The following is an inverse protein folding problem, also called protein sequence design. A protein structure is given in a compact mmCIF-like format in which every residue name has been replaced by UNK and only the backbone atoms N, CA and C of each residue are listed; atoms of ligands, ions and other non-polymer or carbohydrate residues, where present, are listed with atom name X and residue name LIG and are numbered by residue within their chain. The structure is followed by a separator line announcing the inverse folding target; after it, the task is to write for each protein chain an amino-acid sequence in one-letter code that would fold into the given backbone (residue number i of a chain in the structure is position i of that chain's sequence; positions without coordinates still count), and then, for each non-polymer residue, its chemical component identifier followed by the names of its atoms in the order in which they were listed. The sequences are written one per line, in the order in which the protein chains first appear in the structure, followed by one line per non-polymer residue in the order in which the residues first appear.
data_IF_515118195524
#
_entry.id   IF_515118195524
#
_cell.length_a   1.000
_cell.length_b   1.000
_cell.length_c   1.000
_cell.angle_alpha   90.00
_cell.angle_beta   90.00
_cell.angle_gamma   90.00
#
_symmetry.space_group_name_H-M   'P 1'
#
loop_
_entity.id
_entity.type
_entity.pdbx_description
1 polymer ?
#
# COMPACT_ATOMS: atom_id res chain seq x y z
N UNK A 1 -36.40 -37.05 5.94
CA UNK A 1 -35.96 -35.63 4.76
C UNK A 1 -37.12 -34.72 4.94
N UNK A 2 -36.81 -33.54 5.23
CA UNK A 2 -37.87 -32.70 5.24
C UNK A 2 -37.96 -32.14 3.40
N UNK A 3 -39.56 -32.02 2.99
CA UNK A 3 -39.89 -32.03 1.93
C UNK A 3 -39.43 -30.27 1.36
N UNK A 4 -38.24 -30.53 0.48
CA UNK A 4 -38.12 -29.03 -0.31
C UNK A 4 -39.46 -27.92 -0.09
N UNK A 5 -40.63 -28.11 -0.65
CA UNK A 5 -41.83 -26.82 -0.33
C UNK A 5 -42.32 -26.88 1.43
N UNK A 6 -41.63 -28.12 2.24
CA UNK A 6 -42.03 -27.60 3.62
C UNK A 6 -41.09 -26.61 3.67
N UNK A 7 -39.65 -26.82 3.39
CA UNK A 7 -38.86 -25.77 3.45
C UNK A 7 -38.92 -24.22 3.47
N UNK A 8 -39.56 -24.33 2.25
CA UNK A 8 -39.64 -22.91 1.86
C UNK A 8 -41.12 -22.05 2.26
N UNK A 9 -41.91 -22.76 2.99
CA UNK A 9 -42.80 -22.44 3.74
C UNK A 9 -42.56 -21.93 5.00
N UNK A 10 -41.45 -22.78 5.64
CA UNK A 10 -40.92 -23.04 6.86
C UNK A 10 -40.35 -21.62 6.68
N UNK A 11 -39.27 -21.15 6.28
CA UNK A 11 -38.50 -20.16 5.75
C UNK A 11 -39.60 -18.46 5.68
N UNK A 12 -40.61 -18.73 5.07
CA UNK A 12 -41.37 -17.63 4.53
C UNK A 12 -42.03 -17.21 5.44
N UNK A 13 -41.93 -18.31 6.42
CA UNK A 13 -42.89 -17.56 8.12
C UNK A 13 -41.46 -17.15 8.94
N UNK A 14 -40.94 -17.94 9.01
CA UNK A 14 -39.49 -17.25 9.92
C UNK A 14 -39.17 -15.93 9.42
N UNK A 15 -39.60 -15.69 8.60
CA UNK A 15 -39.06 -14.25 7.46
C UNK A 15 -40.31 -12.95 8.05
N UNK A 16 -41.43 -13.97 7.84
CA UNK A 16 -42.50 -13.23 8.22
C UNK A 16 -42.45 -12.83 10.04
N UNK A 17 -42.18 -13.46 10.84
CA UNK A 17 -42.39 -13.53 12.02
C UNK A 17 -41.17 -12.98 12.72
N UNK A 18 -39.97 -12.78 11.71
CA UNK A 18 -38.59 -12.31 12.79
C UNK A 18 -38.99 -10.93 13.21
N UNK A 19 -38.45 -10.75 14.08
CA UNK A 19 -38.94 -9.28 15.20
C UNK A 19 -37.59 -8.75 13.94
N UNK A 20 -37.98 -7.27 13.67
CA UNK A 20 -37.10 -6.17 13.01
C UNK A 20 -35.27 -5.55 14.08
N UNK A 21 -35.82 -6.47 15.27
CA UNK A 21 -34.15 -5.90 16.06
C UNK A 21 -32.86 -6.17 15.91
N UNK A 22 -32.81 -7.45 14.68
CA UNK A 22 -31.74 -7.59 14.25
C UNK A 22 -31.55 -8.22 12.67
N UNK A 23 -31.36 -6.54 11.96
CA UNK A 23 -31.39 -6.64 10.49
C UNK A 23 -29.73 -7.60 9.84
N UNK A 24 -29.12 -7.52 10.41
CA UNK A 24 -27.91 -8.31 10.41
C UNK A 24 -28.17 -10.12 9.94
N UNK A 25 -28.90 -10.77 10.94
CA UNK A 25 -29.36 -12.19 10.70
C UNK A 25 -30.07 -12.49 9.85
N UNK A 26 -31.23 -11.17 9.32
CA UNK A 26 -32.16 -10.90 8.07
C UNK A 26 -31.46 -11.36 7.21
N UNK A 27 -30.13 -10.87 6.68
CA UNK A 27 -29.75 -11.03 5.21
C UNK A 27 -29.31 -12.45 5.27
N UNK A 28 -28.59 -13.02 6.16
CA UNK A 28 -28.56 -14.65 5.90
C UNK A 28 -29.60 -15.35 6.00
N UNK A 29 -30.59 -14.95 6.59
CA UNK A 29 -32.12 -15.88 6.05
C UNK A 29 -32.84 -16.24 4.79
N UNK A 30 -32.23 -14.64 4.29
CA UNK A 30 -32.93 -13.87 3.19
C UNK A 30 -31.59 -14.98 1.66
N UNK A 31 -30.78 -14.53 2.54
CA UNK A 31 -29.43 -15.55 1.60
C UNK A 31 -30.29 -17.54 1.26
N UNK A 32 -30.23 -17.60 2.54
CA UNK A 32 -30.72 -19.56 2.97
C UNK A 32 -32.00 -19.61 1.96
N UNK A 33 -32.91 -18.49 1.90
CA UNK A 33 -33.82 -18.54 1.57
C UNK A 33 -33.88 -18.48 -0.19
N UNK A 34 -32.97 -17.61 -0.59
CA UNK A 34 -32.53 -17.78 -2.17
C UNK A 34 -31.85 -19.20 -2.46
N UNK A 35 -31.51 -19.57 -1.42
CA UNK A 35 -30.48 -20.88 -1.79
C UNK A 35 -31.65 -22.20 -1.64
N UNK A 36 -32.59 -22.11 -1.36
CA UNK A 36 -33.47 -23.11 -1.08
C UNK A 36 -34.63 -22.37 -2.42
N UNK A 37 -34.46 -21.65 -3.26
CA UNK A 37 -35.14 -21.06 -4.41
C UNK A 37 -36.68 -20.45 -4.05
N UNK A 38 -36.93 -19.89 -2.64
CA UNK A 38 -37.85 -19.30 -2.25
C UNK A 38 -38.44 -18.39 -3.52
N UNK A 39 -39.66 -17.84 -4.02
CA UNK A 39 -39.73 -17.25 -4.85
C UNK A 39 -39.07 -15.39 -4.72
N UNK A 40 -38.66 -15.26 -6.16
CA UNK A 40 -38.45 -13.86 -5.98
C UNK A 40 -39.07 -12.64 -5.79
N UNK A 41 -40.15 -12.94 -6.36
CA UNK A 41 -41.72 -12.18 -6.68
C UNK A 41 -42.10 -11.68 -4.84
N UNK A 42 -41.79 -13.00 -3.76
CA UNK A 42 -41.86 -12.75 -2.34
C UNK A 42 -40.76 -11.76 -1.81
N UNK A 43 -39.23 -12.52 -2.02
CA UNK A 43 -37.89 -11.67 -1.43
C UNK A 43 -37.68 -10.22 -2.00
N UNK A 44 -38.01 -9.80 -3.22
CA UNK A 44 -37.93 -8.78 -3.70
C UNK A 44 -38.73 -7.61 -2.87
N UNK A 45 -39.45 -7.76 -2.47
CA UNK A 45 -40.64 -6.63 -1.84
C UNK A 45 -40.26 -7.06 -0.41
N UNK A 46 -39.90 -7.89 0.15
CA UNK A 46 -39.39 -8.11 1.79
C UNK A 46 -37.93 -7.73 1.46
N UNK A 47 -36.93 -7.68 0.96
CA UNK A 47 -35.70 -6.87 1.00
C UNK A 47 -36.03 -5.39 0.67
N UNK A 48 -36.98 -4.81 -0.48
CA UNK A 48 -37.27 -3.61 -0.05
C UNK A 48 -37.80 -2.67 0.55
N UNK A 49 -38.59 -3.01 1.51
CA UNK A 49 -38.74 -3.18 2.76
C UNK A 49 -37.71 -2.62 3.65
N UNK A 50 -37.11 -3.29 3.87
CA UNK A 50 -35.91 -3.49 4.80
C UNK A 50 -35.54 -2.14 4.73
N UNK A 51 -34.79 -1.87 3.04
CA UNK A 51 -33.94 -0.79 2.61
C UNK A 51 -34.93 0.31 3.09
N UNK A 52 -36.26 0.30 2.84
CA UNK A 52 -36.62 1.97 3.44
C UNK A 52 -36.75 2.33 5.14
N UNK A 53 -36.40 1.06 5.87
CA UNK A 53 -36.50 1.82 7.20
C UNK A 53 -35.51 2.32 7.62
N UNK A 54 -33.91 2.50 6.78
CA UNK A 54 -33.34 3.04 6.55
C UNK A 54 -33.39 4.18 5.79
N UNK A 55 -33.41 5.50 6.48
CA UNK A 55 -33.35 6.84 5.92
C UNK A 55 -32.09 7.22 4.81
N UNK A 56 -32.02 8.24 4.26
CA UNK A 56 -31.03 8.80 3.63
C UNK A 56 -30.05 9.00 4.36
N UNK A 57 -30.19 9.27 5.74
CA UNK A 57 -29.09 9.76 6.45
C UNK A 57 -28.38 8.69 7.29
N UNK A 58 -28.78 7.69 7.11
CA UNK A 58 -28.60 6.37 7.89
C UNK A 58 -27.05 6.07 7.58
N UNK A 59 -26.16 5.80 8.49
CA UNK A 59 -24.69 5.54 8.47
C UNK A 59 -24.54 4.08 8.48
N UNK A 60 -25.30 3.14 8.22
CA UNK A 60 -25.06 2.17 8.25
C UNK A 60 -24.61 1.46 6.93
N UNK A 61 -23.86 1.81 6.54
CA UNK A 61 -23.62 1.55 5.08
C UNK A 61 -23.06 -0.46 4.49
N UNK A 62 -22.45 -0.83 6.30
CA UNK A 62 -22.71 -2.32 5.58
C UNK A 62 -23.74 -2.72 5.72
N UNK A 63 -24.91 -2.75 6.44
CA UNK A 63 -25.87 -2.96 6.23
C UNK A 63 -26.81 -3.01 4.72
N UNK A 64 -26.48 -1.68 4.75
CA UNK A 64 -27.18 -1.06 3.67
C UNK A 64 -26.60 -1.78 2.25
N UNK A 65 -25.22 -1.76 2.14
CA UNK A 65 -24.77 -2.50 1.63
C UNK A 65 -25.03 -3.85 0.70
N UNK A 66 -24.86 -4.71 2.40
CA UNK A 66 -25.58 -5.84 2.17
C UNK A 66 -26.82 -6.17 1.44
N UNK A 67 -27.84 -5.46 2.05
CA UNK A 67 -29.13 -5.39 1.35
C UNK A 67 -29.64 -5.12 -0.26
N UNK A 68 -28.49 -4.48 -0.73
CA UNK A 68 -28.43 -3.67 -1.95
C UNK A 68 -27.80 -4.69 -2.68
N UNK A 69 -26.64 -5.61 -1.88
CA UNK A 69 -26.02 -6.46 -3.24
C UNK A 69 -27.32 -8.00 -3.22
N UNK A 70 -28.44 -8.02 -2.02
CA UNK A 70 -28.82 -8.98 -1.70
C UNK A 70 -30.03 -8.78 -3.13
N UNK A 71 -30.10 -7.42 -3.13
CA UNK A 71 -31.59 -7.39 -4.06
C UNK A 71 -30.91 -7.07 -5.12
N UNK A 72 -29.70 -6.48 -5.62
CA UNK A 72 -29.20 -6.98 -7.48
C UNK A 72 -28.76 -8.51 -7.39
N UNK A 73 -28.90 -8.64 -6.43
CA UNK A 73 -28.59 -10.75 -6.72
C UNK A 73 -30.28 -11.16 -6.86
N UNK A 74 -31.01 -10.49 -6.52
CA UNK A 74 -32.66 -11.01 -6.43
C UNK A 74 -33.28 -11.01 -7.68
N UNK A 75 -32.99 -9.62 -8.49
CA UNK A 75 -33.25 -9.04 -9.67
C UNK A 75 -32.22 -9.86 -10.78
N UNK A 76 -31.26 -9.94 -10.92
CA UNK A 76 -30.83 -10.38 -11.52
C UNK A 76 -31.16 -12.21 -12.22
N UNK A 77 -31.34 -12.44 -11.07
CA UNK A 77 -32.69 -14.23 -10.67
C UNK A 77 -33.79 -13.81 -11.57
N UNK A 78 -34.48 -12.74 -10.89
CA UNK A 78 -35.93 -12.46 -11.63
C UNK A 78 -35.09 -12.51 -13.15
N UNK A 79 -34.55 -11.48 -13.72
CA UNK A 79 -34.92 -11.06 -14.79
C UNK A 79 -34.05 -12.01 -16.10
N UNK A 80 -33.17 -12.60 -15.29
CA UNK A 80 -31.88 -13.77 -16.33
C UNK A 80 -31.19 -13.38 -16.50
N UNK A 81 -30.78 -11.51 -15.89
CA UNK A 81 -29.67 -11.06 -15.86
C UNK A 81 -28.41 -11.33 -15.74
N UNK A 82 -27.28 -11.44 -16.46
CA UNK A 82 -26.07 -11.70 -16.19
C UNK A 82 -25.34 -9.93 -15.68
N UNK A 83 -24.64 -11.16 -14.30
CA UNK A 83 -24.00 -9.82 -13.32
C UNK A 83 -22.69 -9.23 -14.20
N UNK A 84 -22.81 -8.35 -15.04
CA UNK A 84 -21.59 -7.40 -15.59
C UNK A 84 -20.98 -6.49 -15.17
N UNK A 85 -19.72 -6.45 -15.32
CA UNK A 85 -18.61 -5.35 -14.41
C UNK A 85 -19.15 -4.01 -15.03
N UNK A 86 -19.56 -3.83 -15.90
CA UNK A 86 -20.80 -2.04 -15.78
C UNK A 86 -22.52 -2.41 -16.37
N UNK A 87 -23.06 -1.78 -15.64
CA UNK A 87 -24.46 -2.24 -15.76
C UNK A 87 -25.06 -0.97 -16.29
N UNK A 88 -25.79 -0.99 -17.21
CA UNK A 88 -26.92 0.04 -17.81
C UNK A 88 -28.53 -0.41 -17.47
N UNK A 89 -28.89 -0.82 -16.61
CA UNK A 89 -30.43 -1.43 -15.70
C UNK A 89 -30.40 -0.24 -14.91
N UNK A 90 -31.54 0.28 -15.59
CA UNK A 90 -31.84 1.47 -14.51
C UNK A 90 -32.26 1.06 -13.50
N UNK A 91 -33.25 0.11 -13.26
CA UNK A 91 -33.27 -0.50 -11.25
C UNK A 91 -31.84 -1.17 -10.63
N UNK A 92 -31.37 -1.90 -11.18
CA UNK A 92 -29.78 -2.01 -10.70
C UNK A 92 -28.76 -0.34 -10.36
N UNK A 93 -28.62 0.00 -11.46
CA UNK A 93 -28.17 1.35 -10.93
C UNK A 93 -28.74 2.17 -10.19
N UNK A 94 -30.04 2.42 -9.87
CA UNK A 94 -30.78 2.80 -8.50
C UNK A 94 -30.33 2.08 -7.04
N UNK A 95 -30.07 0.96 -7.21
CA UNK A 95 -29.66 0.16 -6.50
C UNK A 95 -28.11 0.44 -6.12
N UNK A 96 -27.31 0.43 -6.56
CA UNK A 96 -25.91 0.85 -6.72
C UNK A 96 -25.58 1.92 -6.22
N UNK A 97 -26.58 3.00 -6.80
CA UNK A 97 -26.55 4.80 -6.35
C UNK A 97 -27.00 4.47 -4.77
N UNK A 98 -27.96 3.65 -4.32
CA UNK A 98 -28.22 3.62 -2.96
C UNK A 98 -27.08 3.00 -2.00
N UNK A 99 -26.68 1.99 -2.59
CA UNK A 99 -25.56 1.56 -1.65
C UNK A 99 -24.04 2.76 -2.00
N UNK A 100 -23.44 3.18 -2.46
CA UNK A 100 -22.96 4.39 -2.86
C UNK A 100 -22.76 5.99 -2.25
N UNK A 101 -24.37 6.10 -1.78
CA UNK A 101 -24.44 7.01 -0.84
C UNK A 101 -24.36 6.48 0.41
N UNK A 102 -24.49 5.06 0.92
CA UNK A 102 -24.68 5.07 2.44
C UNK A 102 -22.92 4.86 2.72
N UNK A 103 -22.25 4.67 1.81
CA UNK A 103 -20.63 4.16 2.07
C UNK A 103 -20.12 5.98 1.83
N UNK A 104 -20.80 6.96 0.99
CA UNK A 104 -20.76 7.93 1.25
C UNK A 104 -21.05 9.42 2.39
N UNK A 105 -21.97 8.16 3.35
CA UNK A 105 -22.35 9.18 4.71
C UNK A 105 -21.38 8.38 5.29
N UNK A 106 -20.90 7.22 5.06
CA UNK A 106 -19.99 6.69 6.46
C UNK A 106 -18.72 7.43 6.06
N UNK A 107 -17.71 8.10 4.98
CA UNK A 107 -16.86 9.03 4.63
C UNK A 107 -17.41 10.20 5.52
N UNK A 108 -18.56 10.96 5.19
CA UNK A 108 -18.65 12.02 5.95
C UNK A 108 -18.21 12.05 7.42
N UNK A 109 -19.22 10.77 7.67
CA UNK A 109 -19.61 10.87 9.14
C UNK A 109 -17.84 10.29 9.74
N UNK A 110 -17.31 9.70 8.97
CA UNK A 110 -15.51 9.33 9.69
C UNK A 110 -14.57 10.60 9.65
N UNK A 111 -15.26 11.56 8.78
CA UNK A 111 -14.37 12.80 8.36
C UNK A 111 -15.12 14.07 9.27
N UNK A 112 -16.04 13.61 9.87
CA UNK A 112 -16.86 14.63 11.09
C UNK A 112 -16.73 14.78 12.35
N UNK A 113 -15.90 13.34 12.86
CA UNK A 113 -15.49 12.82 14.49
C UNK A 113 -14.85 13.99 14.95
N UNK A 114 -14.76 14.25 16.20
CA UNK A 114 -13.42 15.25 16.96
C UNK A 114 -12.75 14.73 17.10
N UNK A 115 -12.28 13.31 16.95
CA UNK A 115 -10.80 12.93 16.64
C UNK A 115 -11.23 12.49 14.67
N UNK A 116 -11.13 13.40 13.90
CA UNK A 116 -11.18 13.24 12.59
C UNK A 116 -10.48 12.06 12.06
N UNK A 117 -10.92 11.09 11.43
CA UNK A 117 -10.17 9.81 10.99
C UNK A 117 -10.28 9.97 9.62
N UNK A 118 -9.40 11.07 9.08
CA UNK A 118 -9.22 11.38 7.23
C UNK A 118 -8.60 10.16 6.32
N UNK A 119 -7.80 9.22 7.36
CA UNK A 119 -7.45 8.12 6.74
C UNK A 119 -8.67 7.19 6.28
N UNK A 120 -9.68 6.74 7.18
CA UNK A 120 -10.99 6.02 7.28
C UNK A 120 -11.79 6.48 6.51
N UNK A 121 -11.87 8.40 6.24
CA UNK A 121 -12.76 8.79 5.41
C UNK A 121 -12.30 8.53 3.84
N UNK A 122 -10.91 8.81 3.25
CA UNK A 122 -10.24 8.21 2.36
C UNK A 122 -10.44 6.89 1.82
N UNK A 123 -10.48 5.84 2.73
CA UNK A 123 -11.08 4.56 2.65
C UNK A 123 -12.50 4.60 2.02
N UNK A 124 -13.48 4.96 2.66
CA UNK A 124 -14.62 5.30 1.95
C UNK A 124 -15.00 5.89 0.65
N UNK A 125 -13.99 7.20 0.62
CA UNK A 125 -14.31 7.76 -0.79
C UNK A 125 -13.45 6.16 -2.24
N UNK A 126 -12.36 5.93 -1.16
CA UNK A 126 -11.80 5.28 -2.80
C UNK A 126 -12.78 3.84 -2.77
N UNK A 127 -13.61 3.16 -1.91
CA UNK A 127 -14.82 1.99 -2.04
C UNK A 127 -16.02 3.37 -2.62
N UNK A 128 -16.51 4.23 -2.62
CA UNK A 128 -17.13 4.86 -3.71
C UNK A 128 -16.80 5.16 -5.33
N UNK A 129 -15.56 5.54 -5.28
CA UNK A 129 -14.87 5.29 -6.93
C UNK A 129 -15.03 3.94 -7.20
N UNK A 130 -14.88 2.73 -6.78
CA UNK A 130 -14.71 1.44 -7.22
C UNK A 130 -16.61 1.07 -7.69
N UNK A 131 -17.28 1.43 -6.63
CA UNK A 131 -19.02 1.47 -6.79
C UNK A 131 -19.28 2.07 -8.20
N UNK A 132 -18.72 3.25 -8.27
CA UNK A 132 -19.20 4.43 -9.57
C UNK A 132 -18.77 3.91 -10.56
N UNK A 133 -17.14 3.02 -10.88
CA UNK A 133 -16.61 2.63 -12.00
C UNK A 133 -17.80 0.91 -12.15
N UNK A 134 -18.82 0.73 -11.54
CA UNK A 134 -19.63 -0.26 -12.34
C UNK A 134 -21.01 0.39 -12.74
N UNK A 135 -20.50 1.95 -12.97
CA UNK A 135 -21.97 2.47 -13.36
C UNK A 135 -21.41 3.38 -14.77
N UNK A 136 -22.08 3.51 -15.65
CA UNK A 136 -21.77 4.14 -16.78
C UNK A 136 -21.98 4.89 -16.73
N UNK A 137 -20.71 6.44 -17.37
CA UNK A 137 -21.30 7.94 -17.37
C UNK A 137 -20.80 8.80 -16.17
N UNK A 138 -19.96 7.96 -14.91
CA UNK A 138 -19.59 8.46 -13.95
C UNK A 138 -18.21 8.74 -13.80
N UNK A 139 -17.82 9.39 -14.80
CA UNK A 139 -16.38 9.49 -15.08
C UNK A 139 -16.11 11.09 -14.15
N UNK A 140 -16.74 11.96 -14.70
CA UNK A 140 -16.96 13.35 -14.02
C UNK A 140 -17.25 13.81 -12.39
N UNK A 141 -17.82 12.48 -11.94
CA UNK A 141 -18.13 12.32 -10.39
C UNK A 141 -16.97 11.74 -9.91
N UNK A 142 -16.33 10.53 -10.50
CA UNK A 142 -14.90 9.54 -9.66
C UNK A 142 -13.90 10.90 -9.81
N UNK A 143 -13.47 11.70 -11.50
CA UNK A 143 -12.50 12.66 -10.97
C UNK A 143 -12.81 13.47 -9.95
N UNK A 144 -14.09 13.95 -9.43
CA UNK A 144 -14.11 15.10 -8.36
C UNK A 144 -13.64 14.35 -6.69
N UNK A 145 -14.21 13.17 -6.62
CA UNK A 145 -14.02 12.08 -5.80
C UNK A 145 -12.09 11.90 -5.63
N UNK A 146 -11.86 12.29 -6.62
CA UNK A 146 -9.96 11.70 -6.63
C UNK A 146 -9.43 13.21 -6.16
N UNK A 147 -10.17 14.04 -6.82
CA UNK A 147 -9.74 15.63 -6.43
C UNK A 147 -9.67 15.61 -4.65
N UNK A 148 -11.01 15.82 -4.54
CA UNK A 148 -11.30 15.57 -2.60
C UNK A 148 -10.34 14.94 -2.11
N UNK A 149 -9.68 13.54 -2.14
CA UNK A 149 -8.95 12.90 -1.98
C UNK A 149 -7.55 13.17 -1.97
N UNK A 150 -7.53 13.69 -3.37
CA UNK A 150 -5.83 14.62 -2.95
C UNK A 150 -5.62 15.86 -1.99
N UNK A 151 -6.64 16.20 -1.53
CA UNK A 151 -7.11 17.60 -0.56
C UNK A 151 -6.72 17.11 0.45
N UNK A 152 -7.13 15.86 0.80
CA UNK A 152 -7.19 15.12 2.22
C UNK A 152 -5.91 14.55 2.79
N UNK A 153 -5.05 13.73 1.58
CA UNK A 153 -4.16 12.89 1.72
C UNK A 153 -3.56 13.86 2.75
N UNK A 154 -3.00 15.02 2.13
CA UNK A 154 -1.42 15.68 3.25
C UNK A 154 -1.97 16.13 4.59
N UNK A 155 -3.20 16.32 4.42
CA UNK A 155 -4.40 17.01 5.98
C UNK A 155 -4.31 15.36 6.35
N UNK A 156 -4.09 14.24 5.98
CA UNK A 156 -4.30 12.98 6.78
C UNK A 156 -2.83 12.58 7.57
N UNK A 157 -1.62 13.04 7.29
CA UNK A 157 -1.01 12.94 7.51
C UNK A 157 -0.57 13.39 8.98
N UNK A 158 -1.20 14.55 9.32
CA UNK A 158 -0.92 14.88 10.75
C UNK A 158 -1.92 14.09 11.74
N UNK A 159 -2.31 13.71 11.57
CA UNK A 159 -3.65 12.73 12.10
C UNK A 159 -2.68 11.12 12.38
N UNK A 160 -1.67 10.87 12.12
CA UNK A 160 -0.68 9.39 12.14
C UNK A 160 0.13 9.90 13.62
N UNK A 161 -0.19 9.08 14.38
CA UNK A 161 0.83 8.89 15.24
C UNK A 161 2.46 8.26 14.87
N UNK A 162 3.19 9.73 14.54
CA UNK A 162 5.07 9.43 14.14
C UNK A 162 5.40 8.37 15.76
N UNK A 163 5.88 7.79 15.36
CA UNK A 163 6.76 6.94 16.19
C UNK A 163 8.36 6.73 15.51
N UNK A 164 9.63 7.99 16.53
CA UNK A 164 10.79 7.69 16.02
C UNK A 164 11.35 7.05 17.14
N UNK A 165 11.56 6.16 16.63
CA UNK A 165 13.32 5.75 17.70
C UNK A 165 14.25 6.42 16.98
N UNK A 166 15.39 6.57 18.33
CA UNK A 166 16.36 7.80 18.35
C UNK A 166 17.24 6.44 18.86
N UNK A 167 18.42 5.97 17.70
CA UNK A 167 19.42 5.13 18.36
C UNK A 167 20.62 5.97 17.65
N UNK A 168 21.44 5.87 19.09
CA UNK A 168 22.76 6.74 19.29
C UNK A 168 23.71 5.77 18.50
N UNK A 169 23.98 6.31 17.62
CA UNK A 169 25.10 5.96 16.63
C UNK A 169 26.55 6.02 16.62
N UNK A 170 26.97 6.93 17.76
CA UNK A 170 27.91 7.56 18.29
C UNK A 170 28.89 6.74 18.44
N UNK A 171 28.84 5.31 18.81
CA UNK A 171 29.92 4.33 19.25
C UNK A 171 30.34 3.84 17.55
N UNK A 172 29.27 3.55 16.72
CA UNK A 172 29.58 3.02 15.10
C UNK A 172 30.45 4.42 14.44
N UNK A 173 30.28 5.49 14.97
CA UNK A 173 30.94 6.38 14.23
C UNK A 173 32.15 7.17 14.96
N UNK A 174 32.54 6.56 15.71
CA UNK A 174 33.72 6.61 16.89
C UNK A 174 34.57 5.47 16.10
N UNK A 175 34.21 4.31 16.04
CA UNK A 175 34.82 2.88 15.73
C UNK A 175 34.69 3.49 14.09
N UNK A 176 34.59 3.95 13.02
CA UNK A 176 34.46 4.52 11.95
C UNK A 176 36.05 5.38 11.93
N UNK A 177 35.73 6.32 12.85
CA UNK A 177 36.71 7.20 12.34
C UNK A 177 38.52 7.00 13.10
N UNK A 178 38.12 5.98 14.17
CA UNK A 178 39.33 5.30 14.78
C UNK A 178 40.17 4.38 13.13
N UNK A 179 38.93 4.10 12.62
CA UNK A 179 39.80 2.66 11.52
C UNK A 179 40.33 3.79 10.57
N UNK A 180 39.24 5.38 10.21
CA UNK A 180 40.20 5.88 8.72
C UNK A 180 41.37 6.86 9.65
N UNK A 181 41.44 6.76 10.52
CA UNK A 181 42.99 7.69 11.09
C UNK A 181 44.12 7.47 11.06
N UNK A 182 44.43 5.88 11.03
CA UNK A 182 45.71 5.61 10.23
C UNK A 182 45.63 5.31 8.29
N UNK A 183 44.98 5.73 7.79
CA UNK A 183 44.40 5.18 5.97
C UNK A 183 45.42 6.62 5.70
N UNK A 184 46.01 6.29 4.36
CA UNK A 184 46.23 7.44 4.01
C UNK A 184 45.46 7.64 3.08
N UNK A 185 45.30 8.83 2.06
CA UNK A 185 44.48 9.24 0.69
C UNK A 185 43.64 8.47 -0.17
N UNK A 186 44.65 7.14 -0.90
CA UNK A 186 44.37 6.27 -1.48
C UNK A 186 43.64 5.01 -0.64
N UNK A 187 44.02 4.55 0.92
CA UNK A 187 43.34 3.96 1.31
C UNK A 187 41.85 4.04 1.96
N UNK A 188 41.93 5.67 2.72
CA UNK A 188 40.44 6.24 2.38
C UNK A 188 39.52 6.11 1.23
N UNK A 189 39.51 6.28 0.04
CA UNK A 189 39.04 6.63 -1.04
C UNK A 189 38.45 4.80 -1.39
N UNK A 190 39.27 3.53 -1.02
CA UNK A 190 39.23 2.30 -1.08
C UNK A 190 38.05 2.12 -0.29
N UNK A 191 38.03 2.13 0.78
CA UNK A 191 37.11 2.09 2.20
C UNK A 191 35.72 3.09 2.06
N UNK A 192 35.89 3.96 1.26
CA UNK A 192 34.66 4.81 1.63
C UNK A 192 34.18 3.91 -0.03
N UNK A 193 34.40 3.21 -1.02
CA UNK A 193 34.06 2.78 -2.06
C UNK A 193 33.61 1.65 -1.54
N UNK A 194 33.80 0.56 -0.46
CA UNK A 194 33.61 -0.82 0.29
C UNK A 194 32.72 -0.35 1.86
N UNK A 195 32.53 0.78 2.34
CA UNK A 195 31.97 1.16 3.56
C UNK A 195 30.80 0.74 3.84
N UNK A 196 29.86 0.62 3.00
CA UNK A 196 28.29 0.13 2.42
C UNK A 196 28.19 -2.00 2.99
N UNK A 197 27.57 -2.13 3.41
CA UNK A 197 27.30 -3.87 3.83
C UNK A 197 26.75 -4.11 2.93
N UNK A 198 27.05 -4.99 2.06
CA UNK A 198 25.91 -5.48 0.76
C UNK A 198 25.01 -6.40 1.96
N UNK A 199 23.96 -6.23 1.85
CA UNK A 199 22.60 -6.99 2.31
C UNK A 199 22.77 -8.13 1.56
N UNK A 200 22.75 -9.36 2.35
CA UNK A 200 22.61 -10.84 2.87
C UNK A 200 21.65 -11.36 2.60
N UNK A 201 20.83 -12.06 1.31
CA UNK A 201 19.54 -12.08 1.32
C UNK A 201 19.05 -13.17 2.81
N UNK A 202 19.79 -14.20 3.10
CA UNK A 202 19.29 -14.69 3.91
C UNK A 202 19.39 -14.06 5.06
N UNK A 203 20.33 -13.53 5.33
CA UNK A 203 20.01 -12.87 6.65
C UNK A 203 18.68 -11.60 6.66
N UNK A 204 18.70 -11.22 5.67
CA UNK A 204 16.89 -10.29 5.49
C UNK A 204 16.05 -10.87 5.36
N UNK A 205 16.28 -12.03 5.39
CA UNK A 205 15.11 -13.37 5.12
C UNK A 205 14.68 -13.46 6.17
N UNK A 206 15.51 -14.06 6.92
CA UNK A 206 15.17 -14.25 8.46
C UNK A 206 14.95 -13.31 9.21
N UNK A 207 15.20 -12.11 9.33
CA UNK A 207 15.26 -10.71 10.25
C UNK A 207 13.55 -10.53 9.93
N UNK A 208 13.24 -10.57 8.41
CA UNK A 208 11.76 -10.41 8.16
C UNK A 208 10.80 -11.35 8.82
N UNK A 209 11.28 -13.06 9.17
CA UNK A 209 10.00 -14.10 9.43
C UNK A 209 10.27 -13.67 10.88
N UNK A 210 11.85 -13.63 11.45
CA UNK A 210 12.02 -13.60 12.82
C UNK A 210 11.38 -12.39 13.24
N UNK A 211 10.60 -11.40 12.96
CA UNK A 211 10.46 -9.66 13.09
C UNK A 211 9.24 -10.22 14.63
N UNK A 212 9.43 -10.10 15.90
CA UNK A 212 8.60 -10.55 16.72
C UNK A 212 7.21 -10.00 16.90
N UNK A 213 7.13 -8.80 16.00
CA UNK A 213 5.53 -8.53 15.86
C UNK A 213 4.77 -8.82 15.43
N UNK A 214 3.41 -9.26 16.11
CA UNK A 214 2.44 -10.12 15.39
C UNK A 214 1.91 -9.23 14.26
N UNK A 215 1.65 -8.20 14.78
CA UNK A 215 1.24 -6.91 13.88
C UNK A 215 1.89 -6.96 12.25
N UNK A 216 2.97 -6.74 12.48
CA UNK A 216 3.88 -6.86 11.14
C UNK A 216 3.77 -8.01 10.65
N UNK A 217 3.84 -9.28 11.07
CA UNK A 217 3.89 -10.70 10.20
C UNK A 217 1.68 -10.60 9.95
N UNK A 218 1.27 -9.90 10.30
CA UNK A 218 -0.70 -10.60 10.12
C UNK A 218 -0.81 -9.13 9.16
N UNK A 219 -0.69 -7.72 9.30
CA UNK A 219 -1.18 -7.11 8.89
C UNK A 219 -0.41 -6.32 7.41
N UNK A 220 -1.21 -6.15 6.32
CA UNK A 220 -0.73 -5.32 5.83
C UNK A 220 -0.11 -3.92 5.81
N UNK A 221 1.15 -3.43 4.99
CA UNK A 221 1.66 -2.90 5.33
C UNK A 221 1.27 -1.32 4.25
N UNK A 222 1.41 -0.13 4.13
CA UNK A 222 1.10 1.01 3.16
C UNK A 222 2.58 1.72 3.72
N UNK A 223 3.11 1.70 2.24
CA UNK A 223 3.89 3.11 2.09
C UNK A 223 3.64 4.43 1.83
N UNK A 224 3.69 5.54 2.24
CA UNK A 224 2.96 6.64 1.97
C UNK A 224 4.17 7.27 1.31
N UNK A 225 3.97 7.96 0.52
CA UNK A 225 4.81 9.33 0.13
C UNK A 225 4.96 10.49 0.84
N UNK A 226 5.56 11.78 0.30
CA UNK A 226 5.49 12.93 0.96
C UNK A 226 4.15 13.69 1.44
N UNK A 227 3.34 13.88 0.29
CA UNK A 227 2.29 14.18 0.04
C UNK A 227 1.11 12.90 1.20
N UNK A 228 1.58 12.40 1.42
CA UNK A 228 0.20 10.99 1.96
C UNK A 228 -0.13 10.48 1.19
N UNK A 229 0.56 10.46 -0.15
CA UNK A 229 -0.35 9.46 -1.52
C UNK A 229 0.60 8.27 -0.56
N UNK A 230 -0.57 6.84 -1.28
CA UNK A 230 -0.57 5.79 -1.12
C UNK A 230 0.94 5.50 -2.37
N UNK A 231 2.30 4.99 -2.32
CA UNK A 231 3.01 4.59 -2.89
C UNK A 231 3.14 3.17 -3.36
N UNK A 232 2.67 2.44 -2.39
CA UNK A 232 3.19 0.92 -2.02
C UNK A 232 2.54 0.20 -1.27
N UNK A 233 1.77 -0.57 -1.21
CA UNK A 233 1.26 -1.95 -0.42
C UNK A 233 1.75 -3.11 -0.11
N UNK A 234 2.29 -3.73 0.68
CA UNK A 234 2.64 -4.84 1.07
C UNK A 234 1.81 -5.62 1.95
N UNK A 235 1.50 -6.88 1.70
CA UNK A 235 0.46 -7.90 1.99
C UNK A 235 0.98 -8.32 3.18
N UNK A 236 0.18 -9.30 4.17
CA UNK A 236 0.85 -9.79 5.47
C UNK A 236 2.13 -11.10 4.41
N UNK A 237 3.23 -11.05 5.88
CA UNK A 237 4.02 -12.00 5.19
C UNK A 237 3.09 -13.41 5.64
N UNK A 238 2.69 -13.88 6.37
CA UNK A 238 2.12 -15.15 6.67
C UNK A 238 0.50 -15.12 6.75
N UNK A 239 -0.02 -16.14 5.74
CA UNK A 239 -1.78 -16.04 5.51
C UNK A 239 -2.28 -16.41 6.95
N UNK A 240 -3.49 -16.44 7.29
CA UNK A 240 -4.20 -17.15 8.16
C UNK A 240 -4.36 -18.65 8.53
N UNK A 241 -3.70 -19.09 7.30
CA UNK A 241 -3.30 -20.93 7.55
C UNK A 241 -2.39 -21.20 7.97
N UNK A 242 -1.29 -19.89 8.11
CA UNK A 242 -0.10 -19.73 8.63
C UNK A 242 1.28 -20.49 7.60
N UNK A 243 0.64 -20.55 6.52
CA UNK A 243 1.49 -20.58 5.31
C UNK A 243 2.19 -19.04 4.93
N UNK A 244 3.66 -18.92 4.02
CA UNK A 244 4.70 -17.61 3.91
C UNK A 244 3.72 -17.57 2.72
N UNK A 245 3.08 -16.46 2.53
CA UNK A 245 2.73 -15.55 1.01
C UNK A 245 5.00 -15.10 0.80
N UNK A 246 4.87 -15.84 -0.40
CA UNK A 246 6.32 -15.75 -1.04
C UNK A 246 6.30 -14.06 -1.69
N UNK A 247 5.05 -13.82 -2.37
CA UNK A 247 5.09 -11.70 -2.85
C UNK A 247 5.61 -11.25 -1.41
N UNK A 248 4.37 -11.29 -1.10
CA UNK A 248 4.82 -10.83 0.57
C UNK A 248 5.96 -10.89 1.53
N UNK A 249 6.58 -11.68 1.19
CA UNK A 249 8.00 -11.71 1.74
C UNK A 249 8.83 -11.32 0.94
N UNK A 250 9.11 -11.26 -0.43
CA UNK A 250 9.81 -10.78 -1.31
C UNK A 250 9.63 -8.80 -1.14
N UNK A 251 8.33 -8.59 -0.94
CA UNK A 251 8.60 -7.19 -0.89
C UNK A 251 8.84 -6.44 0.33
N UNK A 252 8.92 -7.44 1.67
CA UNK A 252 9.58 -6.87 3.20
C UNK A 252 11.17 -6.96 2.56
N UNK A 253 11.58 -8.18 2.32
CA UNK A 253 12.85 -8.46 2.15
C UNK A 253 13.24 -7.55 1.29
N UNK A 254 12.87 -6.50 0.71
CA UNK A 254 13.24 -5.63 -0.27
C UNK A 254 13.26 -4.40 0.36
N UNK A 255 12.05 -3.79 1.45
CA UNK A 255 12.29 -2.79 1.74
C UNK A 255 13.21 -2.59 3.00
N UNK A 256 13.68 -3.79 3.96
CA UNK A 256 14.08 -4.41 4.79
C UNK A 256 15.39 -3.91 4.55
N UNK A 257 16.24 -4.18 3.26
CA UNK A 257 17.42 -4.27 2.66
C UNK A 257 17.21 -2.90 2.42
N UNK A 258 16.67 -2.20 2.08
CA UNK A 258 16.26 -0.70 1.55
C UNK A 258 16.54 0.22 3.14
N UNK A 259 15.90 -0.50 3.74
CA UNK A 259 16.14 0.44 4.97
C UNK A 259 17.40 0.37 6.03
N UNK A 260 17.96 -0.91 5.67
CA UNK A 260 18.97 -1.32 6.26
C UNK A 260 20.15 -0.20 5.50
N UNK A 261 19.89 -0.34 4.09
CA UNK A 261 21.54 0.32 2.95
C UNK A 261 20.85 2.38 3.53
N UNK A 262 20.10 2.44 3.63
CA UNK A 262 19.61 4.02 4.00
C UNK A 262 20.28 4.33 5.13
N UNK A 263 19.60 3.37 6.49
CA UNK A 263 20.45 3.54 7.67
C UNK A 263 22.36 3.84 7.62
N UNK A 264 22.83 2.83 6.89
CA UNK A 264 24.26 2.96 6.96
C UNK A 264 24.84 4.42 6.16
N UNK A 265 23.95 4.35 4.74
CA UNK A 265 24.37 5.41 4.00
C UNK A 265 24.24 6.78 4.65
N UNK A 266 23.57 6.68 5.85
CA UNK A 266 23.45 8.42 6.49
C UNK A 266 24.62 8.32 7.75
N UNK A 267 24.82 7.36 8.26
CA UNK A 267 25.90 6.55 9.68
C UNK A 267 27.44 7.06 8.41
N UNK A 268 27.54 5.66 7.50
CA UNK A 268 29.06 5.66 7.54
C UNK A 268 29.41 6.04 5.87
N UNK A 269 28.27 6.12 5.16
CA UNK A 269 28.97 7.28 4.16
C UNK A 269 29.40 8.90 3.83
N UNK A 270 27.88 9.10 4.77
CA UNK A 270 27.91 10.65 5.08
C UNK A 270 29.08 10.98 5.88
N UNK A 271 29.60 10.45 7.16
CA UNK A 271 30.43 10.32 7.79
C UNK A 271 31.91 10.48 7.22
N UNK A 272 32.78 8.93 6.85
CA UNK A 272 33.27 9.03 5.77
C UNK A 272 33.75 10.02 4.85
N UNK A 273 32.83 10.38 3.68
CA UNK A 273 33.13 11.43 2.98
C UNK A 273 33.63 12.91 3.40
N UNK A 274 32.58 13.24 4.69
CA UNK A 274 32.83 14.33 5.31
C UNK A 274 33.91 14.16 5.82
N UNK A 275 34.83 13.20 6.75
CA UNK A 275 36.45 12.71 7.01
C UNK A 275 37.40 12.98 6.34
N UNK A 276 36.94 12.34 4.61
CA UNK A 276 37.74 12.44 3.41
C UNK A 276 37.91 13.53 3.22
N UNK A 277 37.27 14.53 2.86
CA UNK A 277 37.40 15.66 2.27
C UNK A 277 37.47 17.14 3.27
N UNK A 278 37.57 16.73 4.57
CA UNK A 278 38.36 17.38 5.35
C UNK A 278 39.73 17.45 6.01
N UNK A 279 39.77 16.11 5.81
CA UNK A 279 41.72 15.63 5.37
C UNK A 279 42.60 15.71 4.29
N UNK A 280 41.98 15.41 3.22
CA UNK A 280 42.69 15.24 1.81
C UNK A 280 42.05 16.26 0.78
N UNK A 281 43.01 16.44 0.15
CA UNK A 281 42.44 17.57 -1.36
C UNK A 281 42.47 15.89 -2.41
N UNK A 282 41.15 15.71 -2.82
CA UNK A 282 40.77 14.88 -3.45
C UNK A 282 41.43 15.49 -5.29
N UNK A 283 42.17 14.87 -5.78
CA UNK A 283 42.08 15.40 -7.46
C UNK A 283 41.73 14.46 -7.97
N UNK A 284 41.53 14.62 -9.48
CA UNK A 284 40.94 13.70 -10.62
C UNK A 284 41.88 12.55 -10.62
N UNK A 285 43.12 12.91 -10.94
CA UNK A 285 44.09 11.60 -10.79
C UNK A 285 43.54 10.45 -9.80
N UNK A 286 43.58 11.20 -8.28
CA UNK A 286 43.01 10.20 -7.22
C UNK A 286 41.57 8.97 -7.63
N UNK A 287 40.61 9.61 -8.15
CA UNK A 287 39.46 9.28 -8.73
C UNK A 287 39.88 8.50 -9.88
N UNK A 288 40.70 9.07 -11.11
CA UNK A 288 41.25 8.06 -12.10
C UNK A 288 41.31 6.81 -11.98
N UNK A 289 42.53 6.85 -10.60
CA UNK A 289 42.91 5.30 -10.09
C UNK A 289 41.84 4.36 -9.71
N UNK A 290 41.04 4.54 -8.84
CA UNK A 290 40.45 4.05 -8.43
C UNK A 290 38.89 3.26 -10.15
N UNK A 291 38.65 4.41 -10.41
CA UNK A 291 37.66 4.08 -11.60
C UNK A 291 38.63 3.17 -12.66
N UNK A 292 40.11 3.49 -13.14
CA UNK A 292 40.60 2.56 -13.82
C UNK A 292 40.65 0.85 -13.35
N UNK A 293 40.74 0.72 -12.32
CA UNK A 293 40.86 -0.80 -11.49
C UNK A 293 39.58 -1.46 -11.65
N UNK A 294 38.60 -0.76 -11.77
CA UNK A 294 37.27 -1.33 -11.55
C UNK A 294 36.69 -2.37 -12.66
N UNK A 295 36.35 -2.95 -12.47
CA UNK A 295 36.10 -4.01 -13.37
C UNK A 295 34.41 -4.28 -14.28
N UNK A 296 34.04 -3.17 -12.78
CA UNK A 296 32.22 -2.98 -13.16
C UNK A 296 32.09 -1.75 -14.14
N UNK A 297 33.19 -1.26 -14.44
CA UNK A 297 32.93 0.08 -15.33
C UNK A 297 33.56 -0.20 -16.85
N UNK A 298 33.01 -0.44 -17.76
CA UNK A 298 33.29 0.04 -19.43
C UNK A 298 34.16 0.79 -19.68
N UNK A 299 35.71 0.37 -20.43
CA UNK A 299 36.14 1.13 -20.86
C UNK A 299 35.92 2.34 -21.18
N UNK A 300 35.11 2.19 -21.79
CA UNK A 300 34.56 3.62 -22.55
C UNK A 300 33.57 4.26 -21.56
N UNK A 301 33.71 4.25 -20.51
CA UNK A 301 32.58 5.40 -19.68
C UNK A 301 34.23 5.11 -18.15
N UNK A 302 35.03 5.25 -18.68
CA UNK A 302 35.87 5.26 -17.09
C UNK A 302 36.28 6.96 -17.11
N UNK A 303 36.25 8.01 -18.18
CA UNK A 303 36.09 9.43 -18.04
C UNK A 303 34.75 10.03 -17.68
N UNK A 304 33.47 9.47 -17.85
CA UNK A 304 32.18 9.79 -17.31
C UNK A 304 32.04 9.67 -15.95
N UNK A 305 32.48 8.10 -15.33
CA UNK A 305 32.60 8.13 -14.49
C UNK A 305 33.79 8.96 -13.18
N UNK A 306 35.15 9.07 -14.15
CA UNK A 306 35.95 9.95 -12.87
C UNK A 306 35.10 11.55 -12.89
N UNK A 307 34.89 12.05 -14.19
CA UNK A 307 33.76 13.30 -14.03
C UNK A 307 32.70 13.33 -13.12
N UNK A 308 31.84 12.19 -13.00
CA UNK A 308 30.51 12.14 -12.07
C UNK A 308 30.74 12.03 -10.35
N UNK A 309 32.13 11.75 -10.40
CA UNK A 309 32.60 11.43 -9.09
C UNK A 309 33.62 12.42 -8.47
N UNK A 310 33.74 13.26 -9.29
CA UNK A 310 34.61 14.23 -9.02
C UNK A 310 33.84 15.66 -8.74
N UNK A 311 32.46 15.53 -9.62
CA UNK A 311 31.37 16.37 -9.60
C UNK A 311 31.06 16.27 -7.40
N UNK A 312 30.46 14.75 -7.35
CA UNK A 312 30.66 14.64 -5.94
C UNK A 312 31.10 14.99 -5.06
N UNK A 313 32.58 14.75 -5.34
CA UNK A 313 33.33 15.11 -4.46
C UNK A 313 33.46 16.95 -4.05
N UNK A 314 33.23 17.39 -5.23
CA UNK A 314 33.29 18.95 -5.05
C UNK A 314 32.04 19.62 -4.50
N UNK A 315 30.99 18.67 -3.83
CA UNK A 315 29.99 18.94 -3.61
C UNK A 315 28.88 19.13 -4.24
N UNK A 316 28.90 19.09 -5.37
CA UNK A 316 28.16 19.32 -6.47
C UNK A 316 27.13 17.81 -7.30
N UNK A 317 26.18 17.52 -6.08
CA UNK A 317 25.72 16.67 -6.31
C UNK A 317 24.89 16.54 -6.89
N UNK A 318 24.01 17.49 -7.59
CA UNK A 318 23.14 17.53 -9.08
C UNK A 318 24.03 17.41 -9.87
N UNK A 319 24.98 17.79 -10.88
CA UNK A 319 25.68 17.48 -11.52
C UNK A 319 26.11 15.94 -11.22
N UNK A 320 26.86 15.44 -10.50
CA UNK A 320 27.31 14.21 -10.13
C UNK A 320 26.56 13.31 -10.47
N UNK A 321 24.67 12.94 -9.61
CA UNK A 321 23.94 12.08 -10.35
C UNK A 321 23.50 12.65 -11.58
N UNK A 322 23.02 13.16 -12.01
CA UNK A 322 23.34 13.72 -13.97
C UNK A 322 23.95 12.54 -14.55
N UNK A 323 25.12 12.85 -14.22
CA UNK A 323 26.09 12.09 -15.12
C UNK A 323 26.45 10.30 -14.37
N UNK A 324 26.17 10.17 -12.84
CA UNK A 324 26.52 9.10 -12.37
C UNK A 324 25.27 7.79 -13.09
N UNK A 325 24.03 8.60 -12.75
CA UNK A 325 22.78 7.64 -12.44
C UNK A 325 22.81 7.08 -14.17
N UNK A 326 22.73 7.45 -14.95
CA UNK A 326 22.98 7.04 -16.58
C UNK A 326 24.31 5.74 -16.67
N UNK A 327 25.35 6.22 -15.83
CA UNK A 327 26.56 5.43 -16.41
C UNK A 327 26.49 3.78 -14.77
N UNK A 328 25.45 3.87 -14.10
CA UNK A 328 25.24 2.69 -13.04
C UNK A 328 24.28 1.86 -14.00
N UNK A 329 23.29 2.23 -14.45
CA UNK A 329 22.60 1.74 -15.72
C UNK A 329 23.39 0.98 -16.30
N UNK A 330 24.23 1.53 -17.09
CA UNK A 330 25.26 0.85 -18.24
C UNK A 330 26.15 0.05 -17.44
N UNK A 331 26.62 -0.10 -16.28
CA UNK A 331 27.38 -0.99 -15.24
C UNK A 331 26.83 -2.18 -15.21
N UNK A 332 25.43 -1.92 -14.78
CA UNK A 332 24.84 -3.06 -14.40
C UNK A 332 24.32 -3.84 -15.89
N UNK A 333 24.00 -3.79 -16.99
CA UNK A 333 23.81 -4.05 -18.20
C UNK A 333 25.33 -5.26 -18.51
N UNK A 334 26.55 -4.12 -18.44
CA UNK A 334 27.69 -4.92 -18.75
C UNK A 334 27.87 -5.89 -17.83
N UNK A 335 27.72 -5.92 -16.65
CA UNK A 335 28.24 -6.92 -15.48
C UNK A 335 26.85 -8.23 -15.88
N UNK A 336 26.01 -7.93 -16.21
CA UNK A 336 24.62 -8.79 -16.77
C UNK A 336 25.34 -9.81 -18.23
N UNK A 337 26.03 -9.52 -18.92
CA UNK A 337 26.03 -10.02 -20.50
C UNK A 337 27.24 -11.37 -20.04
#
# INVERSE_FOLDING_TARGET
EINEEVRKNLLIKVLEEYDNSSHAKIGYLIKTAMEEKVDTGYLIPYVENILKTYDDNSCDALLIGKFCDLLEELYCRKNNWQKKKCITEPKLIAIRRRKIQAVRMEAEYAGASSKGNLMRKIHYLKEVIQLLKTIQGTEKERKALLQEIAQIEEASLSEMMVWSDKQDASGIVKELFRQLEDLDKEEALCYFASVIPIPIREKVKNQVLNRTGILNTIFPAAILGKGGKLIAKSGPVKKPDGTIDEGALKDNMERTATMEMDYFAQILVSNTFEYIRSRFLIEESDVKKIVDVSCAIPEGRKESYTKGLMFGFSGDFLTALSILIPQIENAVRYLAV
#
